data_IF_111581791911
#
_entry.id   IF_111581791911
#
_cell.length_a   1.000
_cell.length_b   1.000
_cell.length_c   1.000
_cell.angle_alpha   90.00
_cell.angle_beta   90.00
_cell.angle_gamma   90.00
#
_symmetry.space_group_name_H-M   'P 1'
#
loop_
_entity.id
_entity.type
_entity.pdbx_description
1 polymer ?
#
# COMPACT_ATOMS: atom_id res chain seq x y z
N UNK A 1 -10.67 29.74 7.74
CA UNK A 1 -11.91 28.93 8.13
C UNK A 1 -10.59 28.69 9.72
N UNK A 2 -9.98 29.35 10.53
CA UNK A 2 -9.28 29.31 12.18
C UNK A 2 -9.53 27.56 12.25
N UNK A 3 -8.80 27.17 12.36
CA UNK A 3 -8.26 25.99 13.37
C UNK A 3 -8.54 26.57 14.48
N UNK A 4 -9.23 26.26 15.44
CA UNK A 4 -8.93 26.12 17.22
C UNK A 4 -8.65 24.64 17.53
N UNK A 5 -7.59 25.22 17.80
CA UNK A 5 -6.05 24.40 18.52
C UNK A 5 -6.95 24.11 20.09
N UNK A 6 -7.31 22.52 20.04
CA UNK A 6 -7.44 22.35 21.82
C UNK A 6 -6.49 22.46 22.52
N UNK A 7 -6.26 22.84 23.48
CA UNK A 7 -5.00 23.43 24.65
C UNK A 7 -4.42 22.10 25.46
N UNK A 8 -5.43 21.00 25.43
CA UNK A 8 -5.21 19.91 25.44
C UNK A 8 -4.50 18.80 24.46
N UNK A 9 -3.96 19.20 23.58
CA UNK A 9 -2.77 18.38 22.58
C UNK A 9 -1.52 17.71 23.09
N UNK A 10 -1.63 16.52 23.15
CA UNK A 10 -0.62 15.93 24.16
C UNK A 10 0.82 16.62 23.76
N UNK A 11 2.26 17.21 24.53
CA UNK A 11 3.08 17.60 23.90
C UNK A 11 3.83 16.86 22.62
N UNK A 12 3.49 15.52 22.61
CA UNK A 12 4.55 14.06 22.37
C UNK A 12 4.09 14.03 21.17
N UNK A 13 5.03 13.94 20.09
CA UNK A 13 4.78 13.00 18.64
C UNK A 13 3.57 11.51 19.32
N UNK A 14 2.73 11.92 18.26
CA UNK A 14 1.86 10.29 18.20
C UNK A 14 2.05 9.23 18.03
N UNK A 15 2.01 7.93 18.48
CA UNK A 15 2.73 6.59 18.58
C UNK A 15 1.16 5.83 17.65
N UNK A 16 1.59 5.87 16.34
CA UNK A 16 0.66 4.75 15.10
C UNK A 16 1.12 3.53 15.77
N UNK A 17 0.05 2.25 15.81
CA UNK A 17 -0.05 0.98 16.33
C UNK A 17 -0.35 0.57 14.75
N UNK A 18 0.25 -0.34 14.02
CA UNK A 18 0.07 -1.22 13.06
C UNK A 18 0.28 -2.05 13.63
N UNK A 19 -1.03 -3.39 12.89
CA UNK A 19 -1.32 -4.45 13.10
C UNK A 19 -1.14 -5.01 11.57
N UNK A 20 0.29 -5.94 12.00
CA UNK A 20 1.07 -6.43 10.94
C UNK A 20 2.51 -6.00 11.09
N UNK A 21 3.53 -6.72 10.20
CA UNK A 21 5.01 -6.19 10.41
C UNK A 21 5.58 -6.66 8.93
N UNK A 22 4.76 -7.16 8.10
CA UNK A 22 5.23 -7.49 6.88
C UNK A 22 6.28 -6.21 5.59
N UNK A 23 6.04 -6.21 4.22
CA UNK A 23 6.53 -5.35 3.52
C UNK A 23 5.95 -3.82 3.45
N UNK A 24 4.51 -3.92 3.53
CA UNK A 24 3.80 -2.58 3.42
C UNK A 24 4.31 -2.08 4.27
N UNK A 25 3.99 -2.18 6.02
CA UNK A 25 4.52 -1.97 7.08
C UNK A 25 6.18 -1.34 7.24
N UNK A 26 6.79 -1.73 6.57
CA UNK A 26 8.35 -1.28 6.24
C UNK A 26 8.30 -0.43 4.98
N UNK A 27 7.69 -0.09 4.60
CA UNK A 27 7.64 1.27 3.64
C UNK A 27 7.00 2.31 4.36
N UNK A 28 6.01 1.64 5.69
CA UNK A 28 5.60 3.01 6.16
C UNK A 28 6.82 3.58 7.28
N UNK A 29 8.06 3.11 7.88
CA UNK A 29 8.64 3.61 8.45
C UNK A 29 9.36 5.13 8.05
N UNK A 30 10.10 4.88 6.93
CA UNK A 30 10.47 6.25 6.11
C UNK A 30 9.41 7.12 6.25
N UNK A 31 8.27 7.49 5.79
CA UNK A 31 7.40 8.61 6.46
C UNK A 31 7.48 8.78 7.50
N UNK A 32 7.01 7.89 8.19
CA UNK A 32 6.52 8.41 9.82
C UNK A 32 7.70 8.63 10.69
N UNK A 33 9.23 8.34 10.02
CA UNK A 33 9.89 8.86 10.83
C UNK A 33 10.77 10.66 10.16
N UNK A 34 10.15 10.68 8.91
CA UNK A 34 9.76 12.09 8.39
C UNK A 34 9.26 13.04 9.16
N UNK A 35 7.96 12.26 9.68
CA UNK A 35 6.79 13.14 10.35
C UNK A 35 6.77 13.86 11.32
N UNK A 36 7.89 12.59 12.30
CA UNK A 36 8.06 12.65 13.71
C UNK A 36 7.60 11.98 14.56
N UNK A 37 6.72 10.70 13.59
CA UNK A 37 5.67 9.90 14.40
C UNK A 37 5.90 8.84 14.26
N UNK A 38 5.98 8.27 15.95
CA UNK A 38 6.08 6.76 16.26
C UNK A 38 5.52 5.67 16.08
N UNK A 39 5.98 4.83 15.14
CA UNK A 39 5.53 3.75 15.14
C UNK A 39 5.75 2.24 15.86
N UNK A 40 5.11 1.60 16.52
CA UNK A 40 4.57 0.32 16.70
C UNK A 40 4.28 -0.61 16.28
N UNK A 41 5.04 -1.80 16.23
CA UNK A 41 4.72 -2.79 15.17
C UNK A 41 3.57 -3.61 16.21
N UNK A 42 2.62 -4.84 15.52
CA UNK A 42 2.37 -5.79 15.90
C UNK A 42 2.74 -6.85 15.02
N UNK A 43 3.96 -7.66 15.51
CA UNK A 43 4.33 -8.53 14.68
C UNK A 43 3.68 -9.93 15.07
N UNK A 44 3.78 -10.96 13.79
CA UNK A 44 4.08 -12.53 13.83
C UNK A 44 4.72 -12.70 14.48
N UNK A 45 6.15 -12.60 14.01
CA UNK A 45 7.67 -13.23 14.60
C UNK A 45 8.59 -11.74 14.45
N UNK A 46 9.58 -12.18 14.83
CA UNK A 46 10.58 -11.50 15.21
C UNK A 46 11.35 -11.20 13.65
N UNK A 47 11.40 -12.19 12.83
CA UNK A 47 11.83 -12.28 11.19
C UNK A 47 11.16 -11.12 10.37
N UNK A 48 9.25 -10.99 10.88
CA UNK A 48 8.90 -10.49 9.77
C UNK A 48 9.93 -8.99 9.28
N UNK A 49 9.30 -8.50 7.93
CA UNK A 49 10.09 -7.68 7.38
C UNK A 49 10.04 -6.69 8.05
N UNK A 50 9.33 -6.09 8.70
CA UNK A 50 8.82 -4.70 9.24
C UNK A 50 10.05 -4.59 10.85
N UNK A 51 9.70 -5.60 11.13
CA UNK A 51 9.74 -6.05 12.85
C UNK A 51 11.59 -6.11 12.52
N UNK A 52 12.30 -6.38 11.61
CA UNK A 52 13.41 -6.38 11.31
C UNK A 52 14.27 -4.54 11.63
N UNK A 53 13.37 -4.07 11.54
CA UNK A 53 13.78 -2.45 11.54
C UNK A 53 12.91 -1.01 12.60
N UNK A 54 11.83 -1.95 12.63
CA UNK A 54 11.15 -0.69 13.48
C UNK A 54 10.53 -1.53 15.15
N UNK A 55 10.11 -0.64 16.18
CA UNK A 55 9.93 -1.29 17.24
C UNK A 55 8.46 -2.25 16.91
N UNK A 56 8.73 -3.11 18.01
CA UNK A 56 7.74 -4.10 17.15
C UNK A 56 7.32 -5.22 18.85
N UNK A 57 6.08 -5.74 19.25
CA UNK A 57 5.35 -6.87 19.92
C UNK A 57 5.10 -7.78 19.01
N UNK A 58 5.90 -8.75 19.19
CA UNK A 58 5.36 -10.01 18.96
C UNK A 58 4.04 -10.83 19.40
N UNK A 59 3.24 -11.23 18.50
CA UNK A 59 1.41 -12.16 18.90
C UNK A 59 0.82 -12.22 18.05
N UNK A 60 -0.16 -13.25 18.36
CA UNK A 60 -1.35 -13.27 17.08
C UNK A 60 -2.22 -12.23 17.59
N UNK A 61 -2.50 -11.83 16.13
CA UNK A 61 -3.37 -10.68 15.77
C UNK A 61 -4.94 -10.88 15.78
N UNK A 62 -5.58 -12.63 16.08
CA UNK A 62 -6.73 -12.88 16.53
C UNK A 62 -6.87 -13.18 17.83
N UNK A 63 -6.14 -12.45 18.98
CA UNK A 63 -6.27 -12.41 20.18
C UNK A 63 -6.42 -11.40 20.69
N UNK A 64 -7.49 -10.84 20.91
CA UNK A 64 -7.97 -9.60 21.45
C UNK A 64 -7.05 -8.96 22.64
N UNK A 65 -6.84 -9.95 23.55
CA UNK A 65 -6.20 -9.50 24.35
C UNK A 65 -4.76 -9.35 24.71
N UNK A 66 -4.11 -9.70 23.28
CA UNK A 66 -2.61 -8.80 23.46
C UNK A 66 -2.71 -7.91 22.70
N UNK A 67 -3.73 -7.93 21.89
CA UNK A 67 -3.87 -6.48 20.96
C UNK A 67 -4.34 -5.08 22.01
N UNK A 68 -5.70 -5.27 23.09
CA UNK A 68 -5.68 -4.86 23.77
C UNK A 68 -4.53 -4.03 24.97
N UNK A 69 -3.60 -5.28 25.22
CA UNK A 69 -2.49 -4.64 25.66
C UNK A 69 -1.08 -4.03 25.11
N UNK A 70 -1.24 -4.22 23.33
CA UNK A 70 -0.17 -3.49 22.73
C UNK A 70 -1.07 -2.18 22.46
N UNK A 71 -2.54 -2.25 22.60
CA UNK A 71 -3.47 -0.38 21.94
C UNK A 71 -2.86 0.32 23.21
N UNK A 72 -2.57 -0.20 24.59
CA UNK A 72 -2.40 1.22 25.43
C UNK A 72 -0.91 1.51 25.22
N UNK A 73 -0.44 1.20 24.34
CA UNK A 73 1.19 1.93 23.88
C UNK A 73 0.85 2.78 22.71
N UNK A 74 -0.03 2.78 22.09
CA UNK A 74 -0.35 3.69 20.96
C UNK A 74 -1.38 4.61 21.08
N UNK A 75 -1.61 5.27 20.58
CA UNK A 75 -2.37 6.71 20.42
C UNK A 75 -3.92 6.24 19.42
N UNK A 76 -3.51 5.42 17.98
CA UNK A 76 -4.30 5.33 17.44
C UNK A 76 -3.70 3.62 17.40
N UNK A 77 -4.38 2.71 16.17
CA UNK A 77 -4.41 1.81 16.12
C UNK A 77 -4.84 1.58 13.79
N UNK A 78 -3.65 1.26 12.64
CA UNK A 78 -4.41 0.73 11.59
C UNK A 78 -3.52 -0.56 11.25
N UNK A 79 -3.87 -0.71 9.92
CA UNK A 79 -3.56 -2.51 9.55
C UNK A 79 -2.64 -1.89 8.53
N UNK A 80 -1.73 -3.05 8.55
CA UNK A 80 -0.98 -3.43 6.91
C UNK A 80 -1.79 -4.34 6.18
N UNK A 81 -2.75 -5.28 6.45
CA UNK A 81 -3.01 -6.19 6.24
C UNK A 81 -4.85 -6.43 6.60
N UNK A 82 -5.54 -6.77 5.52
CA UNK A 82 -6.98 -7.83 6.25
C UNK A 82 -7.18 -8.81 6.83
N UNK A 83 -6.29 -9.35 7.27
CA UNK A 83 -6.55 -10.77 8.11
C UNK A 83 -6.54 -10.70 9.15
N UNK A 84 -7.06 -9.50 10.26
CA UNK A 84 -7.48 -9.30 11.62
C UNK A 84 -9.19 -9.60 11.50
N UNK A 85 -9.55 -11.05 12.03
CA UNK A 85 -10.99 -11.19 12.47
C UNK A 85 -11.74 -9.58 12.42
N UNK A 86 -12.93 -9.30 12.09
CA UNK A 86 -13.78 -8.17 12.37
C UNK A 86 -14.38 -8.42 13.77
N UNK A 87 -14.61 -9.93 14.59
CA UNK A 87 -14.84 -9.71 16.15
C UNK A 87 -13.85 -9.03 16.90
N UNK A 88 -12.33 -9.06 16.21
CA UNK A 88 -11.67 -8.69 17.04
C UNK A 88 -11.22 -6.83 16.65
N UNK A 89 -11.67 -6.58 15.73
CA UNK A 89 -11.33 -5.16 15.41
C UNK A 89 -12.96 -4.17 16.10
N UNK A 90 -14.30 -5.22 16.39
CA UNK A 90 -14.74 -4.66 17.10
C UNK A 90 -14.74 -4.61 18.86
N UNK A 91 -14.03 -5.60 18.98
CA UNK A 91 -13.25 -6.09 20.27
C UNK A 91 -12.61 -4.63 20.41
N UNK A 92 -11.77 -4.16 20.00
CA UNK A 92 -10.91 -3.35 19.91
C UNK A 92 -11.32 -1.97 20.20
N UNK A 93 -12.77 -1.63 19.16
CA UNK A 93 -13.25 -0.38 19.21
C UNK A 93 -13.91 -0.11 20.52
N UNK A 94 -14.78 -1.52 20.99
CA UNK A 94 -15.55 -2.03 22.20
C UNK A 94 -14.96 -1.17 23.39
N UNK A 95 -13.87 -1.51 23.59
CA UNK A 95 -12.91 -1.00 24.68
C UNK A 95 -12.10 0.51 24.38
N UNK A 96 -12.41 1.16 23.61
CA UNK A 96 -12.39 2.83 23.09
C UNK A 96 -11.56 3.06 22.68
N UNK A 97 -10.74 2.00 21.90
CA UNK A 97 -9.41 1.99 21.34
C UNK A 97 -9.99 3.12 19.70
N UNK A 98 -8.99 4.38 19.50
CA UNK A 98 -9.20 4.44 17.79
C UNK A 98 -8.62 3.74 17.04
N UNK A 99 -9.60 2.78 16.05
CA UNK A 99 -8.95 2.11 14.83
C UNK A 99 -9.35 2.88 13.72
N UNK A 100 -8.51 2.35 13.11
CA UNK A 100 -8.47 3.05 11.25
C UNK A 100 -8.01 1.68 10.14
N UNK A 101 -9.14 1.62 9.20
CA UNK A 101 -10.41 1.64 9.11
C UNK A 101 -11.33 1.23 9.98
N UNK A 102 -12.28 1.41 9.90
CA UNK A 102 -13.45 0.92 11.53
C UNK A 102 -14.05 -0.49 10.95
N UNK A 103 -14.11 -1.06 11.76
CA UNK A 103 -15.44 -2.23 11.41
C UNK A 103 -16.15 -2.48 10.41
N UNK A 104 -17.30 -1.06 10.92
CA UNK A 104 -18.24 -0.42 10.04
C UNK A 104 -17.21 -0.72 8.42
N UNK A 105 -16.54 -0.16 8.01
CA UNK A 105 -15.94 -0.06 7.11
C UNK A 105 -15.32 -1.04 6.38
N UNK A 106 -14.89 -1.97 6.98
CA UNK A 106 -14.68 -3.61 6.45
C UNK A 106 -15.76 -4.22 6.48
N UNK A 107 -17.09 -4.27 7.05
CA UNK A 107 -17.87 -4.85 6.55
C UNK A 107 -19.00 -4.73 5.42
N UNK A 108 -18.64 -3.11 5.48
CA UNK A 108 -19.23 -2.70 3.84
C UNK A 108 -18.47 -3.14 3.03
N UNK A 109 -17.03 -3.54 2.74
CA UNK A 109 -16.24 -3.57 1.66
C UNK A 109 -16.34 -5.08 1.42
N UNK A 110 -16.92 -5.98 2.57
CA UNK A 110 -17.01 -7.46 2.16
C UNK A 110 -18.25 -7.64 1.43
N UNK A 111 -19.25 -6.96 2.28
CA UNK A 111 -20.53 -6.91 1.78
C UNK A 111 -20.82 -6.34 0.27
N UNK A 112 -20.07 -5.89 -0.44
CA UNK A 112 -19.95 -4.98 -1.75
C UNK A 112 -18.96 -5.98 -2.57
N UNK A 113 -18.23 -6.98 -1.91
CA UNK A 113 -17.18 -7.66 -3.04
C UNK A 113 -18.25 -8.72 -3.16
N UNK A 114 -19.08 -9.35 -2.21
CA UNK A 114 -19.65 -11.09 -2.35
C UNK A 114 -20.81 -10.67 -3.45
N UNK A 115 -21.13 -9.89 -4.40
CA UNK A 115 -21.69 -9.91 -5.83
C UNK A 115 -21.02 -10.47 -6.82
N UNK A 116 -20.20 -10.94 -6.67
CA UNK A 116 -19.19 -11.58 -7.74
C UNK A 116 -18.75 -12.46 -7.90
N UNK A 117 -19.77 -13.93 -8.49
CA UNK A 117 -19.24 -14.89 -9.19
C UNK A 117 -19.67 -15.20 -10.72
N UNK A 118 -18.72 -13.98 -11.49
CA UNK A 118 -19.10 -13.89 -12.81
C UNK A 118 -17.32 -13.76 -13.20
N UNK A 119 -16.53 -14.89 -13.97
CA UNK A 119 -15.74 -14.17 -14.96
C UNK A 119 -15.97 -13.60 -15.69
N UNK A 120 -15.53 -12.48 -15.92
CA UNK A 120 -15.30 -11.41 -16.55
C UNK A 120 -14.24 -11.44 -17.40
N UNK A 121 -14.48 -11.91 -18.81
CA UNK A 121 -13.62 -11.60 -19.97
C UNK A 121 -13.35 -10.26 -19.87
N UNK A 122 -11.73 -9.62 -19.84
CA UNK A 122 -11.29 -8.47 -19.71
C UNK A 122 -10.25 -7.73 -20.16
N UNK A 123 -10.05 -6.69 -20.77
CA UNK A 123 -9.07 -6.07 -21.31
C UNK A 123 -7.94 -5.94 -20.73
N UNK A 124 -8.11 -5.10 -19.41
CA UNK A 124 -7.04 -4.46 -18.56
C UNK A 124 -7.52 -4.93 -16.98
N UNK A 125 -6.68 -4.89 -16.34
CA UNK A 125 -6.94 -4.95 -14.48
C UNK A 125 -6.10 -3.70 -14.06
N UNK A 126 -6.50 -2.69 -13.55
CA UNK A 126 -6.36 -1.36 -12.86
C UNK A 126 -6.66 -1.26 -11.67
N UNK A 127 -5.76 -0.62 -10.58
CA UNK A 127 -5.52 -0.13 -9.40
C UNK A 127 -6.23 1.23 -9.25
N UNK A 128 -6.87 2.13 -8.25
CA UNK A 128 -6.97 3.00 -7.83
C UNK A 128 -6.99 3.85 -6.38
N UNK A 129 -6.21 3.81 -6.09
CA UNK A 129 -5.74 4.56 -4.40
C UNK A 129 -6.64 5.77 -4.18
N UNK A 130 -7.03 5.35 -3.11
CA UNK A 130 -7.63 6.70 -2.64
C UNK A 130 -7.49 6.55 -0.90
N UNK A 131 -6.98 7.77 -0.87
CA UNK A 131 -6.56 8.49 0.80
C UNK A 131 -8.26 9.28 1.56
N UNK A 132 -8.43 9.39 2.93
CA UNK A 132 -9.75 10.02 3.09
C UNK A 132 -9.15 9.93 4.47
N UNK A 133 -9.61 11.48 4.99
CA UNK A 133 -9.29 11.65 6.79
C UNK A 133 -10.49 11.81 7.36
N UNK A 134 -10.63 11.92 9.11
CA UNK A 134 -11.65 11.93 9.75
C UNK A 134 -12.44 12.85 9.15
N UNK A 135 -11.99 14.21 9.01
CA UNK A 135 -13.01 15.05 8.54
C UNK A 135 -13.40 15.27 7.12
N UNK A 136 -13.20 14.06 6.38
CA UNK A 136 -13.74 14.00 5.07
C UNK A 136 -12.75 14.56 4.12
N UNK A 137 -11.85 15.11 4.05
CA UNK A 137 -10.97 15.61 3.10
C UNK A 137 -10.63 13.88 2.23
N UNK A 138 -10.22 14.07 1.18
CA UNK A 138 -10.39 12.85 0.25
C UNK A 138 -8.98 13.10 -0.95
N UNK A 139 -8.54 12.62 -1.36
CA UNK A 139 -7.92 12.42 -2.60
C UNK A 139 -7.12 11.17 -3.39
N UNK A 140 -7.28 11.03 -4.73
CA UNK A 140 -6.83 9.48 -5.22
C UNK A 140 -5.61 9.89 -5.84
N UNK A 141 -4.67 8.71 -6.29
CA UNK A 141 -3.62 9.44 -7.21
C UNK A 141 -3.96 8.11 -8.48
N UNK A 142 -3.42 8.88 -9.77
CA UNK A 142 -3.86 8.13 -11.21
C UNK A 142 -4.24 6.52 -10.88
N UNK A 143 -5.27 6.04 -11.86
CA UNK A 143 -5.07 4.95 -11.97
C UNK A 143 -4.08 3.74 -12.70
N UNK A 144 -3.25 2.82 -11.62
CA UNK A 144 -2.49 1.97 -11.87
C UNK A 144 -2.89 0.82 -12.54
N UNK A 145 -2.23 0.39 -13.96
CA UNK A 145 -2.42 -0.95 -14.63
C UNK A 145 -1.42 -1.88 -13.73
N UNK A 146 -2.31 -3.36 -13.14
CA UNK A 146 -1.75 -4.60 -12.99
C UNK A 146 -1.34 -5.06 -14.37
N UNK A 147 -0.19 -5.78 -14.13
CA UNK A 147 0.37 -7.25 -15.13
C UNK A 147 0.45 -8.04 -14.25
N UNK A 148 -0.43 -9.47 -14.76
CA UNK A 148 0.28 -10.21 -13.73
C UNK A 148 0.43 -11.73 -14.79
N UNK A 149 1.26 -12.40 -14.83
CA UNK A 149 2.03 -13.77 -15.39
C UNK A 149 1.32 -14.71 -13.72
N UNK A 150 0.60 -16.02 -14.07
CA UNK A 150 0.20 -17.21 -13.73
C UNK A 150 -0.43 -16.29 -11.99
N UNK A 151 -0.88 -15.45 -12.33
CA UNK A 151 -1.92 -14.89 -10.85
C UNK A 151 -1.24 -13.95 -10.24
N UNK A 152 0.48 -13.85 -10.65
CA UNK A 152 0.76 -13.33 -9.61
C UNK A 152 1.40 -11.78 -10.64
N UNK A 153 1.23 -10.76 -9.49
CA UNK A 153 1.48 -9.01 -10.11
C UNK A 153 2.75 -8.78 -10.21
N UNK A 154 3.76 -8.53 -11.64
CA UNK A 154 4.98 -8.70 -11.96
C UNK A 154 5.01 -7.55 -12.41
N UNK A 155 4.39 -6.92 -12.60
CA UNK A 155 4.53 -5.28 -13.31
C UNK A 155 3.76 -4.50 -12.93
N UNK A 156 3.66 -3.18 -12.28
CA UNK A 156 2.43 -2.12 -12.53
C UNK A 156 2.74 -0.93 -13.13
N UNK A 157 1.99 -0.45 -14.17
CA UNK A 157 2.48 1.26 -14.88
C UNK A 157 1.26 2.37 -14.38
N UNK A 158 2.19 3.14 -14.28
CA UNK A 158 1.25 4.27 -13.80
C UNK A 158 1.69 5.79 -14.53
N UNK A 159 0.65 6.26 -15.50
CA UNK A 159 -0.41 6.20 -15.58
C UNK A 159 -1.21 5.10 -15.81
N UNK A 160 -2.12 4.30 -16.16
CA UNK A 160 -2.77 3.15 -16.84
C UNK A 160 -2.50 3.14 -18.04
N UNK A 161 -1.61 3.04 -19.15
CA UNK A 161 -1.78 3.00 -20.23
C UNK A 161 -2.45 2.13 -21.26
N UNK A 162 -3.33 1.48 -21.03
CA UNK A 162 -4.36 0.39 -21.99
C UNK A 162 -5.71 1.27 -21.15
N UNK A 163 -6.03 2.41 -20.52
CA UNK A 163 -7.22 2.90 -20.45
C UNK A 163 -7.18 4.69 -21.02
N UNK A 164 -8.43 4.86 -21.19
CA UNK A 164 -8.29 6.72 -21.96
C UNK A 164 -8.40 7.03 -20.59
N UNK A 165 -8.93 8.65 -21.04
CA UNK A 165 -8.33 9.40 -19.46
C UNK A 165 -9.69 9.28 -19.22
N UNK A 166 -10.77 9.70 -19.93
CA UNK A 166 -12.24 9.73 -19.36
C UNK A 166 -12.38 8.52 -18.64
N UNK A 167 -11.83 7.32 -19.11
CA UNK A 167 -11.82 5.85 -18.01
C UNK A 167 -11.45 6.11 -16.75
N UNK A 168 -10.29 6.73 -16.95
CA UNK A 168 -9.11 7.20 -16.00
C UNK A 168 -9.61 8.12 -14.59
N UNK A 169 -10.52 9.02 -15.14
CA UNK A 169 -11.37 9.66 -14.58
C UNK A 169 -12.68 9.36 -13.87
N UNK A 170 -13.12 8.19 -14.73
CA UNK A 170 -14.48 7.16 -14.00
C UNK A 170 -14.11 6.54 -13.15
N UNK A 171 -12.93 6.11 -13.20
CA UNK A 171 -12.26 5.30 -12.10
C UNK A 171 -11.97 5.68 -11.14
N UNK A 172 -11.40 7.05 -10.98
CA UNK A 172 -11.01 7.67 -9.93
C UNK A 172 -12.02 8.02 -9.36
N UNK A 173 -13.06 8.90 -9.73
CA UNK A 173 -14.37 9.05 -8.80
C UNK A 173 -15.26 8.11 -8.50
N UNK A 174 -15.56 7.19 -9.04
CA UNK A 174 -15.93 5.90 -8.43
C UNK A 174 -15.20 5.65 -7.07
N UNK A 175 -13.80 5.63 -7.23
CA UNK A 175 -13.23 5.15 -6.08
C UNK A 175 -13.28 6.03 -4.74
N UNK A 176 -13.41 7.53 -5.05
CA UNK A 176 -13.53 8.57 -4.81
C UNK A 176 -14.72 8.75 -3.61
N UNK A 177 -16.12 8.00 -4.40
CA UNK A 177 -17.27 7.68 -3.95
C UNK A 177 -17.80 6.69 -3.25
N UNK A 178 -16.98 5.26 -3.38
CA UNK A 178 -16.79 4.09 -2.47
C UNK A 178 -16.38 4.29 -1.10
N UNK A 179 -14.88 5.03 -1.32
CA UNK A 179 -14.32 5.62 -0.20
C UNK A 179 -15.18 6.21 0.84
N UNK A 180 -15.78 7.42 0.17
CA UNK A 180 -16.92 8.45 1.04
C UNK A 180 -17.97 7.31 1.32
N UNK A 181 -19.06 6.43 0.94
CA UNK A 181 -20.32 5.75 1.01
C UNK A 181 -19.39 4.90 2.31
N UNK A 182 -18.30 4.29 2.17
CA UNK A 182 -17.81 3.62 3.45
C UNK A 182 -17.52 3.61 5.01
N UNK A 183 -17.56 5.02 4.58
CA UNK A 183 -16.63 6.32 5.40
C UNK A 183 -15.25 5.81 5.66
N UNK A 184 -14.56 5.93 4.86
CA UNK A 184 -12.95 5.51 4.88
C UNK A 184 -12.53 6.29 5.89
N UNK A 185 -11.58 5.73 6.66
CA UNK A 185 -10.58 7.08 7.24
C UNK A 185 -9.16 5.86 6.96
N UNK A 186 -8.21 6.41 6.80
CA UNK A 186 -6.83 5.96 6.27
C UNK A 186 -6.71 5.86 4.69
N UNK A 187 -6.14 4.97 3.93
CA UNK A 187 -6.25 4.38 2.44
C UNK A 187 -6.48 3.45 2.09
N UNK A 188 -7.28 2.90 0.77
CA UNK A 188 -8.15 2.12 0.26
C UNK A 188 -7.31 2.08 -1.17
N UNK A 189 -7.40 0.91 -1.62
CA UNK A 189 -7.18 0.46 -3.24
C UNK A 189 -8.49 -0.41 -3.39
N UNK A 190 -9.09 0.12 -4.79
CA UNK A 190 -10.25 -0.15 -5.78
C UNK A 190 -9.27 -1.01 -6.67
N UNK A 191 -9.75 -2.11 -6.97
CA UNK A 191 -9.15 -2.91 -7.94
C UNK A 191 -10.47 -3.02 -8.94
N UNK A 192 -10.21 -2.81 -10.47
CA UNK A 192 -11.13 -2.99 -11.15
C UNK A 192 -10.68 -3.82 -12.52
N UNK A 193 -11.62 -4.29 -12.96
CA UNK A 193 -11.69 -4.68 -14.62
C UNK A 193 -11.89 -3.42 -15.44
N UNK A 194 -11.53 -3.04 -16.65
CA UNK A 194 -11.76 -3.04 -17.98
C UNK A 194 -12.58 -3.54 -18.82
N UNK A 195 -13.49 -3.48 -19.59
CA UNK A 195 -13.70 -4.18 -20.64
C UNK A 195 -14.61 -3.16 -21.38
N UNK A 196 -14.48 -2.59 -22.70
CA UNK A 196 -15.43 -1.87 -23.51
C UNK A 196 -15.80 -0.65 -22.91
N UNK A 197 -14.49 -0.22 -22.39
CA UNK A 197 -14.21 1.52 -21.54
C UNK A 197 -15.23 1.19 -20.22
N UNK A 198 -15.73 0.10 -20.05
CA UNK A 198 -16.69 0.10 -18.78
C UNK A 198 -15.75 -0.76 -17.82
N UNK A 199 -16.28 0.13 -16.47
CA UNK A 199 -15.61 -0.02 -15.21
C UNK A 199 -16.24 -1.48 -14.64
N UNK A 200 -15.23 -2.75 -13.68
CA UNK A 200 -16.30 -3.14 -12.88
C UNK A 200 -15.41 -3.17 -11.93
N UNK A 201 -15.85 -3.26 -10.41
CA UNK A 201 -14.99 -3.04 -9.57
C UNK A 201 -14.74 -4.46 -9.23
N UNK A 202 -13.48 -4.52 -8.81
CA UNK A 202 -12.87 -6.09 -8.18
C UNK A 202 -12.54 -6.97 -6.78
N UNK A 203 -11.47 -5.65 -6.10
CA UNK A 203 -11.47 -5.44 -4.97
C UNK A 203 -11.60 -4.60 -4.26
N UNK A 204 -11.87 -4.40 -2.74
CA UNK A 204 -12.01 -3.11 -1.75
C UNK A 204 -10.52 -3.79 -0.93
N UNK A 205 -9.43 -3.17 -1.24
CA UNK A 205 -8.32 -3.74 -0.53
C UNK A 205 -8.15 -2.55 0.29
N UNK A 206 -8.45 -2.79 2.05
CA UNK A 206 -7.94 -1.47 3.07
C UNK A 206 -6.51 -1.69 3.33
N UNK A 207 -5.98 -0.69 4.01
CA UNK A 207 -4.96 -0.40 3.65
C UNK A 207 -4.05 -0.30 2.65
N UNK A 208 -2.50 0.21 2.81
CA UNK A 208 -1.59 0.22 1.60
C UNK A 208 -1.52 -0.91 0.85
N UNK A 209 -1.30 -0.84 -0.52
CA UNK A 209 -0.97 -1.91 -1.65
C UNK A 209 0.07 -1.94 -2.51
N UNK A 210 0.21 -3.04 -2.97
CA UNK A 210 1.29 -3.46 -3.73
C UNK A 210 1.33 -2.44 -5.01
N UNK A 211 0.19 -2.25 -5.56
CA UNK A 211 -0.14 -1.20 -6.52
C UNK A 211 0.05 -0.03 -6.40
N UNK A 212 0.32 0.40 -5.25
CA UNK A 212 0.48 1.85 -5.12
C UNK A 212 2.48 1.91 -4.39
N UNK A 213 3.31 0.87 -5.13
CA UNK A 213 4.43 0.77 -4.23
C UNK A 213 5.06 1.87 -4.82
N UNK A 214 4.99 2.53 -6.34
CA UNK A 214 5.37 3.56 -7.55
C UNK A 214 5.58 4.62 -6.58
N UNK A 215 4.25 5.08 -5.84
CA UNK A 215 4.11 6.51 -5.01
C UNK A 215 5.03 6.77 -4.38
N UNK A 216 6.12 5.91 -4.02
CA UNK A 216 7.61 5.90 -2.95
C UNK A 216 8.33 7.10 -3.59
N UNK A 217 8.68 7.16 -5.24
CA UNK A 217 9.46 7.76 -6.22
C UNK A 217 8.37 8.70 -7.00
N UNK A 218 7.45 8.11 -7.41
CA UNK A 218 6.54 8.69 -8.56
C UNK A 218 5.50 9.69 -7.90
N UNK A 219 5.27 9.86 -6.51
CA UNK A 219 4.21 10.74 -6.21
C UNK A 219 4.80 11.52 -5.05
N UNK A 220 4.41 12.58 -5.26
CA UNK A 220 5.01 14.24 -4.02
C UNK A 220 4.01 13.53 -2.33
N UNK A 221 3.59 12.57 -2.63
CA UNK A 221 3.40 12.11 -0.99
C UNK A 221 2.59 11.02 -1.65
N UNK A 222 3.31 9.75 -0.67
CA UNK A 222 3.33 7.97 -1.00
C UNK A 222 1.52 7.67 -0.57
N UNK A 223 1.67 6.78 -0.53
CA UNK A 223 0.47 6.12 0.09
C UNK A 223 0.88 5.99 1.48
N UNK A 224 2.39 5.67 2.01
CA UNK A 224 2.71 5.08 3.08
C UNK A 224 2.31 6.50 4.34
N UNK A 225 2.98 7.24 3.51
CA UNK A 225 2.70 8.92 4.04
C UNK A 225 0.95 9.42 4.46
N UNK A 226 0.14 9.02 3.17
CA UNK A 226 -0.86 9.74 3.55
C UNK A 226 -1.75 8.52 4.29
N UNK A 227 -1.50 7.40 4.45
CA UNK A 227 -2.14 6.98 5.53
C UNK A 227 -1.63 7.20 7.09
N UNK A 228 -0.29 7.74 7.21
CA UNK A 228 -0.24 8.51 8.62
C UNK A 228 -1.08 9.28 8.51
N UNK A 229 -1.36 10.45 7.70
CA UNK A 229 -1.62 12.02 7.46
C UNK A 229 -2.97 11.60 7.54
N UNK A 230 -3.53 10.57 7.04
CA UNK A 230 -5.56 10.21 7.23
C UNK A 230 -6.25 9.42 8.78
N UNK A 231 -5.02 9.24 8.98
CA UNK A 231 -5.36 7.94 10.11
C UNK A 231 -4.86 9.17 11.96
N UNK A 232 -4.35 9.55 11.30
CA UNK A 232 -4.20 11.11 12.43
C UNK A 232 -4.87 11.97 12.05
N UNK A 233 -5.51 12.51 11.26
CA UNK A 233 -6.25 13.38 11.02
C UNK A 233 -5.49 15.09 10.70
N UNK A 234 -4.47 14.51 9.80
CA UNK A 234 -3.71 15.72 9.22
C UNK A 234 -3.83 16.00 7.92
N UNK A 235 -4.15 17.29 7.79
CA UNK A 235 -4.52 17.60 6.04
C UNK A 235 -3.32 16.48 4.93
N UNK A 236 -4.16 16.20 4.13
CA UNK A 236 -3.48 15.60 3.35
C UNK A 236 -3.14 15.99 2.32
N UNK A 237 -1.63 15.24 1.98
CA UNK A 237 -0.75 15.94 0.52
C UNK A 237 -0.65 15.59 -0.42
N UNK A 238 -0.53 16.08 -1.12
CA UNK A 238 -0.63 16.08 -3.20
C UNK A 238 -0.46 15.00 -3.74
N UNK A 239 -1.34 14.02 -4.16
CA UNK A 239 -0.91 12.91 -4.66
C UNK A 239 -0.27 13.05 -6.26
N UNK A 240 0.15 14.73 -6.70
CA UNK A 240 0.42 14.16 -7.97
C UNK A 240 1.50 13.50 -8.50
N UNK A 241 1.86 13.09 -9.40
CA UNK A 241 2.82 12.59 -9.93
C UNK A 241 4.23 13.27 -10.12
N UNK A 242 5.75 13.15 -9.75
CA UNK A 242 6.47 13.54 -10.00
C UNK A 242 7.08 13.51 -11.44
N UNK A 243 6.78 12.28 -12.30
CA UNK A 243 7.19 11.95 -13.64
C UNK A 243 6.23 11.76 -14.20
N UNK A 244 5.88 11.58 -15.50
CA UNK A 244 5.14 11.33 -16.71
C UNK A 244 4.32 9.92 -16.44
N UNK A 245 5.89 9.04 -16.07
CA UNK A 245 5.31 7.36 -16.14
C UNK A 245 5.90 7.12 -14.93
N UNK A 246 5.66 5.81 -14.01
CA UNK A 246 6.63 5.29 -13.28
C UNK A 246 5.91 3.84 -13.26
N UNK A 247 6.89 2.80 -13.02
CA UNK A 247 7.13 1.29 -13.51
C UNK A 247 7.59 0.72 -12.08
N UNK A 248 6.83 -0.24 -11.95
CA UNK A 248 7.46 -1.31 -10.47
C UNK A 248 7.28 -2.65 -11.03
N UNK A 249 8.56 -3.36 -10.99
CA UNK A 249 8.90 -4.78 -11.43
C UNK A 249 8.72 -5.22 -9.79
N UNK A 250 7.64 -6.29 -9.85
CA UNK A 250 7.94 -7.54 -8.22
C UNK A 250 8.92 -8.16 -8.14
N UNK A 251 10.01 -8.36 -7.31
CA UNK A 251 10.83 -8.83 -7.46
C UNK A 251 10.67 -10.43 -6.52
N UNK A 252 10.32 -11.27 -7.33
CA UNK A 252 10.35 -12.80 -7.19
C UNK A 252 11.65 -13.48 -6.60
N UNK A 253 11.32 -14.22 -5.42
CA UNK A 253 12.69 -15.58 -4.92
C UNK A 253 13.08 -16.23 -6.06
N UNK A 254 14.26 -16.17 -6.75
CA UNK A 254 14.48 -17.43 -7.29
C UNK A 254 15.29 -18.61 -6.57
N UNK A 255 16.81 -19.04 -7.44
CA UNK A 255 17.18 -19.82 -6.89
C UNK A 255 18.21 -19.52 -6.09
N UNK A 256 19.10 -17.96 -6.76
CA UNK A 256 19.96 -17.43 -5.92
C UNK A 256 19.34 -16.61 -4.98
N UNK A 257 20.21 -16.75 -3.38
CA UNK A 257 19.82 -16.72 -1.88
C UNK A 257 20.63 -15.20 -2.28
N UNK A 258 21.58 -15.01 -3.11
CA UNK A 258 22.78 -13.44 -2.61
C UNK A 258 21.73 -12.36 -3.60
N UNK A 259 21.24 -11.14 -2.90
CA UNK A 259 20.21 -10.18 -3.04
C UNK A 259 20.73 -9.04 -3.71
N UNK A 260 22.27 -9.14 -2.76
CA UNK A 260 22.84 -7.71 -2.38
C UNK A 260 23.80 -8.08 -4.16
N UNK A 261 24.67 -8.89 -4.45
CA UNK A 261 25.01 -8.50 -5.83
C UNK A 261 24.93 -8.03 -6.71
N UNK A 262 23.57 -8.18 -7.18
CA UNK A 262 22.81 -7.64 -8.14
C UNK A 262 22.61 -6.63 -8.30
N UNK A 263 23.07 -5.77 -7.22
CA UNK A 263 22.97 -4.26 -7.47
C UNK A 263 24.01 -3.34 -7.74
N UNK A 264 25.17 -4.18 -7.67
CA UNK A 264 26.56 -3.70 -8.91
C UNK A 264 26.54 -3.62 -10.18
N UNK A 265 25.69 -4.63 -10.82
CA UNK A 265 25.50 -4.61 -12.31
C UNK A 265 24.45 -3.60 -12.47
N UNK A 266 22.98 -3.60 -12.02
CA UNK A 266 21.65 -2.79 -11.84
C UNK A 266 22.18 -1.51 -11.48
N UNK A 267 22.52 -1.18 -10.54
CA UNK A 267 22.87 0.67 -10.50
C UNK A 267 24.00 1.20 -11.22
N UNK A 268 25.09 0.35 -11.78
CA UNK A 268 25.49 1.50 -12.07
C UNK A 268 25.37 1.44 -14.42
N UNK A 269 23.98 0.06 -14.53
CA UNK A 269 23.82 0.14 -16.19
C UNK A 269 22.67 1.15 -15.95
N UNK A 270 21.56 1.35 -14.58
CA UNK A 270 20.63 2.31 -14.59
C UNK A 270 20.34 2.97 -13.06
N UNK A 271 21.28 3.90 -12.87
CA UNK A 271 21.44 4.59 -11.93
C UNK A 271 20.40 5.29 -11.13
N UNK A 272 19.74 5.32 -11.94
CA UNK A 272 17.88 5.73 -11.44
C UNK A 272 17.30 4.91 -10.75
N UNK A 273 17.69 3.51 -11.02
CA UNK A 273 16.84 2.51 -10.20
C UNK A 273 16.51 2.54 -8.47
N UNK A 274 15.43 2.13 -8.04
CA UNK A 274 15.12 2.49 -7.04
C UNK A 274 14.86 0.80 -6.50
N UNK A 275 15.37 0.53 -5.17
CA UNK A 275 15.21 -1.07 -5.28
C UNK A 275 14.64 -0.91 -3.87
N UNK A 276 13.56 -1.81 -3.18
CA UNK A 276 13.05 -2.05 -2.05
C UNK A 276 13.30 -3.22 -1.28
N UNK A 277 14.34 -3.76 -0.43
CA UNK A 277 14.17 -5.20 -0.76
C UNK A 277 13.16 -5.45 1.40
N UNK A 278 12.52 -6.11 0.84
CA UNK A 278 11.91 -6.75 2.22
C UNK A 278 12.26 -7.43 3.14
N UNK A 279 13.76 -7.84 2.73
CA UNK A 279 14.47 -8.84 4.07
C UNK A 279 14.08 -9.95 4.25
N UNK A 280 12.91 -10.51 3.42
CA UNK A 280 12.33 -12.03 3.52
C UNK A 280 13.29 -12.91 3.40
N UNK A 281 12.72 -14.15 3.63
CA UNK A 281 13.95 -15.35 3.01
C UNK A 281 13.34 -15.55 1.71
N UNK A 282 14.51 -15.89 0.96
CA UNK A 282 14.19 -16.13 -0.39
C UNK A 282 13.82 -17.49 -0.81
N UNK A 283 12.34 -17.54 -1.03
CA UNK A 283 11.66 -18.53 -1.77
C UNK A 283 11.37 -18.44 -3.59
N UNK A 284 11.27 -19.81 -4.16
CA UNK A 284 10.88 -19.24 -5.67
C UNK A 284 9.30 -18.53 -5.31
N UNK A 285 9.29 -17.52 -5.94
CA UNK A 285 8.27 -17.32 -6.58
C UNK A 285 7.69 -16.34 -5.44
N UNK A 286 8.13 -16.06 -4.01
CA UNK A 286 7.83 -15.26 -2.91
C UNK A 286 8.47 -13.92 -3.29
N UNK A 287 7.60 -13.03 -3.07
CA UNK A 287 7.55 -11.55 -3.02
C UNK A 287 8.80 -11.12 -1.69
N UNK A 288 9.93 -10.50 -2.71
CA UNK A 288 10.97 -10.06 -1.53
C UNK A 288 11.39 -9.19 -1.59
N UNK A 289 10.79 -8.25 -2.92
CA UNK A 289 11.24 -6.97 -3.24
C UNK A 289 10.38 -6.35 -3.61
N UNK A 290 10.18 -5.15 -4.26
CA UNK A 290 10.18 -4.05 -5.51
C UNK A 290 11.61 -3.50 -6.34
N UNK A 291 11.30 -2.92 -7.47
CA UNK A 291 12.13 -1.91 -8.20
C UNK A 291 11.37 -1.28 -8.77
N UNK A 292 11.52 -0.15 -9.17
CA UNK A 292 10.79 1.49 -9.07
C UNK A 292 11.79 1.86 -10.06
N UNK A 293 11.46 2.64 -11.80
CA UNK A 293 11.60 3.25 -12.17
C UNK A 293 10.60 4.67 -12.83
N UNK A 294 11.20 6.28 -12.49
CA UNK A 294 10.25 6.98 -13.27
C UNK A 294 10.31 7.66 -14.77
N UNK A 295 10.17 8.17 -15.25
CA UNK A 295 10.34 8.89 -16.26
C UNK A 295 9.41 9.19 -17.70
N UNK A 296 9.88 9.55 -18.61
CA UNK A 296 8.66 10.10 -19.67
C UNK A 296 8.53 8.95 -20.77
N UNK A 297 9.64 7.81 -20.93
CA UNK A 297 9.62 7.00 -21.98
C UNK A 297 8.95 5.84 -21.38
N UNK A 298 7.65 5.50 -21.55
CA UNK A 298 7.26 4.06 -21.51
C UNK A 298 7.84 3.31 -21.34
N UNK A 299 8.24 3.02 -23.16
CA UNK A 299 8.68 1.46 -23.41
C UNK A 299 10.09 1.32 -22.92
N UNK A 300 10.95 2.00 -22.76
CA UNK A 300 12.00 2.46 -22.13
C UNK A 300 12.55 1.93 -20.45
N UNK A 301 11.75 2.44 -19.88
CA UNK A 301 11.07 2.50 -18.65
C UNK A 301 10.85 0.87 -17.94
N UNK A 302 9.92 0.26 -18.79
CA UNK A 302 9.34 -1.12 -18.91
C UNK A 302 9.92 -1.94 -19.00
N UNK A 303 11.23 -2.06 -20.44
CA UNK A 303 12.45 -2.70 -20.21
C UNK A 303 13.05 -2.41 -18.96
N UNK A 304 14.02 -1.33 -18.43
CA UNK A 304 14.63 -1.33 -17.38
C UNK A 304 14.02 -2.27 -16.41
N UNK A 305 12.86 -2.15 -16.12
CA UNK A 305 11.80 -2.61 -14.92
C UNK A 305 11.97 -4.22 -15.37
N UNK A 306 11.61 -4.52 -16.64
CA UNK A 306 11.44 -5.77 -16.62
C UNK A 306 13.34 -6.72 -16.93
N UNK A 307 14.16 -6.13 -17.10
CA UNK A 307 15.82 -6.23 -16.96
C UNK A 307 16.20 -6.68 -15.83
N UNK A 308 15.78 -5.38 -14.75
CA UNK A 308 16.04 -5.40 -13.17
C UNK A 308 15.34 -6.37 -12.45
N UNK A 309 13.70 -6.76 -12.66
CA UNK A 309 13.42 -7.83 -12.52
C UNK A 309 13.67 -9.21 -12.59
N UNK A 310 13.78 -9.34 -13.63
CA UNK A 310 14.37 -10.69 -14.26
C UNK A 310 15.80 -11.08 -13.93
N UNK A 311 16.78 -9.94 -13.16
CA UNK A 311 18.00 -10.09 -13.38
C UNK A 311 18.33 -10.09 -11.43
N UNK A 312 17.23 -9.69 -10.58
CA UNK A 312 17.19 -9.49 -9.57
C UNK A 312 17.09 -11.61 -9.08
N UNK A 313 15.83 -12.04 -9.97
CA UNK A 313 15.30 -12.95 -9.63
C UNK A 313 16.07 -14.35 -10.01
N UNK A 314 17.01 -13.87 -10.88
CA UNK A 314 18.03 -14.87 -11.37
C UNK A 314 17.41 -15.80 -12.98
N UNK A 315 16.41 -15.21 -13.52
CA UNK A 315 16.08 -15.68 -14.61
C UNK A 315 16.80 -15.78 -15.82
N UNK A 316 17.66 -14.35 -15.63
CA UNK A 316 18.69 -13.86 -16.74
C UNK A 316 20.40 -13.63 -16.18
N UNK A 317 21.13 -14.07 -16.61
CA UNK A 317 22.49 -13.77 -16.24
C UNK A 317 23.17 -13.03 -17.13
N UNK A 318 24.06 -12.20 -16.94
CA UNK A 318 25.02 -11.05 -17.81
C UNK A 318 26.28 -11.49 -17.24
#
# INVERSE_FOLDING_TARGET
>A
MLFIYDSDVNERFPTVGIIGAGQLARMMVAPATALGVNLLLFAQDEEDSAAQIAPHVVGDYRNLSQLLEFAKKCDLITFEHQLVPLSVIKGLEVAGVKVFPRSQTFQSSQDKVALREKLIDFESEIAVMVARSEHGQATSWAPTQMVKSDGICTLTITPAPAISSSVAEQAQHLALSIAEEISLIGVMTVEMFVKADQLFVNELVMGPHYSGNWTIEGSRTSQFEQLLRATLDLPLGDPTMTAPFAVVGSVLGGEKSDMYRPYLHLMARNPELKFHQYKKEVHKGRNIGHITVIGKNLLELTEIAEHARDYMSGEIDE
#
